data_IF_621693992821
#
_entry.id   IF_621693992821
#
_cell.length_a   1.000
_cell.length_b   1.000
_cell.length_c   1.000
_cell.angle_alpha   90.00
_cell.angle_beta   90.00
_cell.angle_gamma   90.00
#
_symmetry.space_group_name_H-M   'P 1'
#
loop_
_entity.id
_entity.type
_entity.pdbx_description
1 polymer ?
#
# COMPACT_ATOMS: atom_id res chain seq x y z
N UNK A 1 20.31 -14.82 0.06
CA UNK A 1 19.03 -14.85 -0.80
C UNK A 1 18.58 -15.82 -1.51
N UNK A 2 20.05 -15.63 -2.44
CA UNK A 2 19.87 -16.89 -3.31
C UNK A 2 19.45 -18.58 -3.11
N UNK A 3 20.20 -18.87 -1.88
CA UNK A 3 19.78 -20.05 -1.28
C UNK A 3 18.82 -20.98 -1.29
N UNK A 4 16.98 -20.02 -0.48
CA UNK A 4 16.24 -19.72 0.00
C UNK A 4 15.60 -20.78 -2.06
N UNK A 5 15.83 -19.24 -3.16
CA UNK A 5 15.26 -19.49 -4.26
C UNK A 5 15.44 -20.60 -4.89
N UNK A 6 16.94 -21.58 -4.62
CA UNK A 6 17.42 -22.93 -5.07
C UNK A 6 16.15 -23.70 -4.80
N UNK A 7 15.94 -23.68 -3.29
CA UNK A 7 15.43 -24.82 -2.89
C UNK A 7 13.76 -25.17 -3.27
N UNK A 8 12.97 -24.00 -3.63
CA UNK A 8 11.32 -23.40 -4.30
C UNK A 8 11.67 -22.95 -5.50
N UNK A 9 12.12 -23.22 -6.73
CA UNK A 9 12.51 -21.77 -7.62
C UNK A 9 11.42 -21.59 -8.11
N UNK A 10 10.72 -22.35 -8.32
CA UNK A 10 9.12 -21.96 -9.04
C UNK A 10 7.85 -21.43 -8.08
N UNK A 11 8.20 -21.38 -6.88
CA UNK A 11 7.55 -20.78 -6.04
C UNK A 11 6.99 -19.14 -6.40
N UNK A 12 5.65 -19.01 -6.96
CA UNK A 12 5.61 -17.66 -6.96
C UNK A 12 5.22 -16.49 -6.03
N UNK A 13 5.15 -16.97 -4.93
CA UNK A 13 4.90 -16.42 -3.53
C UNK A 13 6.47 -16.03 -2.76
N UNK A 14 7.13 -17.11 -2.57
CA UNK A 14 8.71 -16.64 -2.50
C UNK A 14 9.44 -15.97 -3.60
N UNK A 15 9.46 -15.89 -4.91
CA UNK A 15 9.95 -15.42 -6.00
C UNK A 15 9.43 -13.66 -6.04
N UNK A 16 8.31 -13.80 -5.39
CA UNK A 16 7.54 -12.32 -5.48
C UNK A 16 7.74 -11.13 -3.95
N UNK A 17 8.11 -12.46 -3.09
CA UNK A 17 9.57 -11.72 -1.88
C UNK A 17 10.37 -11.18 -2.06
N UNK A 18 11.13 -11.98 -2.94
CA UNK A 18 12.58 -11.48 -3.35
C UNK A 18 12.76 -10.56 -4.49
N UNK A 19 11.96 -10.58 -5.22
CA UNK A 19 11.86 -9.06 -6.17
C UNK A 19 11.13 -8.10 -5.10
N UNK A 20 10.67 -7.85 -4.34
CA UNK A 20 9.78 -6.61 -3.70
C UNK A 20 11.00 -6.50 -2.88
N UNK A 21 12.25 -7.51 -2.12
CA UNK A 21 13.47 -6.65 -1.66
C UNK A 21 14.62 -6.24 -2.76
N UNK A 22 14.42 -6.56 -4.01
CA UNK A 22 15.45 -5.94 -5.10
C UNK A 22 14.98 -4.85 -5.31
N UNK A 23 13.37 -4.28 -5.40
CA UNK A 23 12.69 -3.40 -5.21
C UNK A 23 13.44 -2.40 -4.00
N UNK A 24 13.31 -2.65 -2.78
CA UNK A 24 13.67 -1.88 -1.45
C UNK A 24 15.29 -1.71 -1.25
N UNK A 25 15.52 -2.47 -2.33
CA UNK A 25 17.64 -2.50 -2.68
C UNK A 25 17.67 -1.70 -3.96
N UNK A 26 16.51 -0.94 -4.38
CA UNK A 26 17.01 -0.12 -5.69
C UNK A 26 16.88 -0.93 -7.08
N UNK A 27 17.19 -2.64 -6.71
CA UNK A 27 17.83 -3.03 -7.71
C UNK A 27 16.50 -3.12 -9.18
N UNK A 28 16.07 -2.33 -9.52
CA UNK A 28 14.99 -2.50 -10.39
C UNK A 28 15.17 -3.65 -11.49
N UNK A 29 16.61 -3.64 -11.71
CA UNK A 29 16.71 -5.22 -12.91
C UNK A 29 16.05 -6.09 -12.26
N UNK A 30 16.82 -6.64 -11.04
CA UNK A 30 17.03 -7.93 -10.54
C UNK A 30 15.43 -7.82 -9.99
N UNK A 31 14.59 -7.41 -9.99
CA UNK A 31 12.90 -7.63 -9.62
C UNK A 31 12.57 -7.56 -10.96
N UNK A 32 12.19 -7.12 -12.24
CA UNK A 32 12.13 -6.98 -13.61
C UNK A 32 12.46 -8.31 -13.73
N UNK A 33 13.43 -9.48 -13.30
CA UNK A 33 13.59 -10.35 -13.81
C UNK A 33 13.04 -11.79 -13.25
N UNK A 34 12.67 -11.53 -12.11
CA UNK A 34 11.68 -12.30 -10.71
C UNK A 34 10.58 -12.59 -11.00
N UNK A 35 9.87 -10.50 -11.78
CA UNK A 35 8.40 -10.62 -11.78
C UNK A 35 8.22 -11.06 -13.26
N UNK A 36 9.16 -10.95 -14.48
CA UNK A 36 9.12 -11.98 -15.30
C UNK A 36 8.57 -13.55 -15.47
N UNK A 37 9.53 -13.82 -14.73
CA UNK A 37 9.06 -15.22 -14.05
C UNK A 37 7.71 -15.34 -13.52
N UNK A 38 7.69 -15.01 -12.54
CA UNK A 38 6.47 -15.12 -11.96
C UNK A 38 5.43 -14.81 -12.79
N UNK A 39 5.29 -13.73 -13.94
CA UNK A 39 4.19 -13.77 -14.48
C UNK A 39 4.11 -15.19 -16.04
N UNK A 40 4.59 -16.20 -15.77
CA UNK A 40 4.99 -17.37 -16.49
C UNK A 40 4.69 -18.20 -15.94
N UNK A 41 4.29 -18.38 -14.54
CA UNK A 41 4.15 -19.24 -13.63
C UNK A 41 2.64 -19.24 -12.89
N UNK A 42 2.08 -17.97 -13.03
CA UNK A 42 0.71 -17.27 -12.66
C UNK A 42 -0.50 -17.71 -13.34
N UNK A 43 -1.35 -17.31 -13.79
CA UNK A 43 -1.91 -16.59 -14.67
C UNK A 43 -2.41 -14.95 -15.22
N UNK A 44 -2.38 -14.48 -16.43
CA UNK A 44 -2.43 -13.03 -16.33
C UNK A 44 -3.27 -12.39 -15.51
N UNK A 45 -3.91 -12.72 -14.86
CA UNK A 45 -5.04 -11.78 -13.96
C UNK A 45 -4.92 -12.18 -12.67
N UNK A 46 -3.97 -12.92 -12.35
CA UNK A 46 -3.80 -13.58 -11.18
C UNK A 46 -3.16 -11.95 -9.93
N UNK A 47 -3.81 -12.04 -8.67
CA UNK A 47 -3.46 -10.82 -7.72
C UNK A 47 -2.17 -10.43 -7.54
N UNK A 48 -1.26 -11.67 -7.60
CA UNK A 48 0.14 -11.41 -7.35
C UNK A 48 0.38 -10.67 -8.03
N UNK A 49 0.46 -11.14 -9.55
CA UNK A 49 1.29 -10.36 -10.64
C UNK A 49 0.53 -9.27 -10.61
N UNK A 50 -0.89 -8.95 -10.64
CA UNK A 50 -1.53 -7.32 -10.70
C UNK A 50 -0.62 -6.55 -9.10
N UNK A 51 -0.72 -7.10 -8.16
CA UNK A 51 0.33 -6.29 -7.22
C UNK A 51 1.69 -6.22 -7.50
N UNK A 52 2.68 -7.21 -7.82
CA UNK A 52 4.03 -7.07 -8.19
C UNK A 52 4.41 -5.93 -9.31
N UNK A 53 3.05 -6.16 -10.41
CA UNK A 53 3.41 -4.82 -11.46
C UNK A 53 3.11 -3.96 -11.13
N UNK A 54 2.26 -3.36 -10.26
CA UNK A 54 1.94 -2.23 -9.45
C UNK A 54 3.34 -1.98 -8.77
N UNK A 55 4.07 -2.62 -7.88
CA UNK A 55 4.79 -2.15 -7.00
C UNK A 55 6.27 -1.79 -7.92
N UNK A 56 6.32 -2.79 -9.06
CA UNK A 56 7.42 -2.27 -10.17
C UNK A 56 7.21 -0.89 -11.14
N UNK A 57 6.32 -0.84 -11.34
CA UNK A 57 5.45 0.59 -11.78
C UNK A 57 5.88 2.09 -10.80
N UNK A 58 5.59 1.53 -9.45
CA UNK A 58 6.10 2.60 -8.49
C UNK A 58 7.47 2.81 -8.01
N UNK A 59 8.18 1.47 -8.38
CA UNK A 59 9.73 1.76 -7.90
C UNK A 59 10.16 2.42 -9.88
N UNK A 60 9.50 1.98 -10.60
CA UNK A 60 10.07 3.02 -11.92
C UNK A 60 9.16 4.64 -12.11
N UNK A 61 8.47 5.06 -11.27
CA UNK A 61 8.58 6.56 -11.35
C UNK A 61 7.26 6.45 -12.06
N UNK A 62 6.02 5.21 -12.56
CA UNK A 62 5.25 5.36 -13.31
C UNK A 62 3.89 5.08 -12.49
N UNK A 63 3.88 6.44 -11.83
CA UNK A 63 2.64 6.45 -10.85
C UNK A 63 1.01 5.93 -11.22
N UNK A 64 0.90 6.79 -12.25
CA UNK A 64 -0.28 6.51 -12.84
C UNK A 64 -0.53 5.07 -13.19
N UNK A 65 0.35 3.71 -13.89
CA UNK A 65 0.02 2.90 -13.95
C UNK A 65 0.28 2.05 -13.16
N UNK A 66 0.84 2.48 -12.14
CA UNK A 66 0.95 1.82 -10.77
C UNK A 66 -0.56 1.84 -10.41
N UNK A 67 -1.04 2.99 -9.77
CA UNK A 67 -2.82 3.58 -9.15
C UNK A 67 -3.32 2.35 -10.15
N UNK A 68 -3.56 2.72 -11.37
CA UNK A 68 -4.74 1.46 -12.23
C UNK A 68 -4.07 0.43 -11.51
N UNK A 69 -2.89 -0.45 -11.27
CA UNK A 69 -3.20 -1.87 -11.35
C UNK A 69 -3.76 -1.70 -10.15
N UNK A 70 -2.97 -1.20 -8.79
CA UNK A 70 -3.84 -1.27 -7.42
C UNK A 70 -5.48 -1.09 -7.78
N UNK A 71 -5.81 -0.38 -8.13
CA UNK A 71 -7.55 -0.45 -8.72
C UNK A 71 -8.05 -1.16 -8.79
N UNK A 72 -7.07 -2.25 -9.91
CA UNK A 72 -8.05 -3.80 -10.49
C UNK A 72 -8.08 -4.62 -9.11
N UNK A 73 -7.35 -4.17 -7.89
CA UNK A 73 -7.57 -5.18 -6.49
C UNK A 73 -8.39 -5.05 -6.16
N UNK A 74 -9.39 -4.05 -6.52
CA UNK A 74 -10.62 -3.90 -5.99
C UNK A 74 -11.66 -5.05 -5.49
N UNK A 75 -11.70 -6.16 -6.51
CA UNK A 75 -12.60 -7.25 -6.37
C UNK A 75 -12.18 -8.22 -5.31
N UNK A 76 -10.78 -8.37 -4.88
CA UNK A 76 -10.09 -9.27 -4.00
C UNK A 76 -10.37 -9.58 -2.65
N UNK A 77 -9.71 -9.90 -2.19
CA UNK A 77 -9.94 -9.78 -0.64
C UNK A 77 -9.93 -9.07 0.32
N UNK A 78 -10.77 -8.52 1.50
CA UNK A 78 -11.19 -7.12 1.94
C UNK A 78 -9.68 -6.59 2.47
N UNK A 79 -8.65 -7.86 2.87
CA UNK A 79 -7.08 -7.33 3.42
C UNK A 79 -6.21 -7.09 2.60
N UNK A 80 -6.48 -7.42 0.84
CA UNK A 80 -5.87 -7.09 -0.16
C UNK A 80 -6.47 -6.03 -0.94
N UNK A 81 -7.67 -5.50 -0.36
CA UNK A 81 -8.39 -4.22 -1.27
C UNK A 81 -7.45 -3.01 -0.35
N UNK A 82 -7.95 -3.38 0.75
CA UNK A 82 -7.43 -1.58 1.73
C UNK A 82 -6.07 -1.96 1.54
N UNK A 83 -4.77 -2.76 1.28
CA UNK A 83 -3.61 -2.68 1.12
C UNK A 83 -3.24 -2.10 -0.64
N UNK A 84 -4.01 -2.46 -1.35
CA UNK A 84 -3.68 -2.23 -2.47
C UNK A 84 -4.81 -0.46 -2.94
N UNK A 85 -5.40 -0.34 -1.97
CA UNK A 85 -6.00 1.07 -1.93
C UNK A 85 -5.20 1.79 -1.24
N UNK A 86 -4.61 1.17 -0.39
CA UNK A 86 -3.59 2.44 0.50
C UNK A 86 -2.21 2.67 -0.45
N UNK A 87 -1.73 1.82 -0.77
CA UNK A 87 -1.12 1.97 -2.47
C UNK A 87 -0.94 2.95 -3.54
N UNK A 88 -2.63 2.56 -3.95
CA UNK A 88 -3.07 3.95 -4.98
C UNK A 88 -3.06 5.24 -4.56
N UNK A 89 -3.30 5.09 -3.07
CA UNK A 89 -3.54 6.75 -2.42
C UNK A 89 -2.19 7.37 -2.44
N UNK A 90 -1.28 6.16 -1.63
CA UNK A 90 0.37 6.85 -2.12
C UNK A 90 0.75 6.94 -3.47
N UNK A 91 -0.01 7.00 -4.18
CA UNK A 91 0.21 7.32 -6.11
C UNK A 91 -0.35 8.85 -6.08
N UNK A 92 -1.64 8.99 -6.10
CA UNK A 92 -1.83 10.19 -5.92
C UNK A 92 -1.14 11.25 -5.02
N UNK A 93 -0.79 11.32 -4.50
CA UNK A 93 0.58 12.43 -3.77
C UNK A 93 1.69 12.78 -4.99
N UNK A 94 1.93 11.16 -5.28
CA UNK A 94 3.16 10.97 -6.66
C UNK A 94 2.87 12.38 -7.77
N UNK A 95 1.28 12.19 -7.70
CA UNK A 95 1.00 13.19 -8.84
C UNK A 95 0.41 14.13 -8.50
N UNK A 96 1.04 15.01 -7.51
CA UNK A 96 0.51 16.14 -7.22
C UNK A 96 -1.28 16.21 -6.48
N UNK A 97 -1.79 15.36 -6.17
CA UNK A 97 -3.08 14.93 -5.59
C UNK A 97 -3.62 14.70 -4.16
N UNK A 98 -2.74 15.08 -3.36
CA UNK A 98 -2.97 14.60 -1.69
C UNK A 98 -4.83 15.01 -1.22
N UNK A 99 -5.26 16.06 -1.61
CA UNK A 99 -7.18 15.84 -1.43
C UNK A 99 -7.15 14.52 -2.05
N UNK A 100 -7.07 14.40 -3.19
CA UNK A 100 -7.60 12.73 -3.52
C UNK A 100 -7.75 11.51 -2.64
N UNK A 101 -6.55 11.51 -2.28
CA UNK A 101 -5.81 10.51 -1.41
C UNK A 101 -6.27 10.62 -0.32
N UNK A 102 -6.25 11.95 -0.06
CA UNK A 102 -7.13 11.83 2.25
C UNK A 102 -8.90 11.57 1.51
N UNK A 103 -9.35 12.10 0.53
CA UNK A 103 -10.83 11.50 0.46
C UNK A 103 -10.80 10.48 0.19
N UNK A 104 -10.29 9.59 -0.69
CA UNK A 104 -10.17 8.01 -0.52
C UNK A 104 -9.92 7.58 0.58
N UNK A 105 -8.76 7.89 1.13
CA UNK A 105 -8.39 7.04 2.69
C UNK A 105 -9.80 7.11 3.36
N UNK A 106 -10.32 7.72 3.49
CA UNK A 106 -12.16 8.50 4.25
C UNK A 106 -12.77 7.68 3.98
N UNK A 107 -13.36 7.50 2.71
CA UNK A 107 -13.96 6.44 1.95
C UNK A 107 -13.88 5.20 2.58
N UNK A 108 -12.12 4.53 2.52
CA UNK A 108 -12.07 3.54 2.51
C UNK A 108 -12.51 2.94 3.79
N UNK A 109 -11.56 4.32 4.85
CA UNK A 109 -12.16 4.24 6.70
C UNK A 109 -13.61 3.68 6.59
N UNK A 110 -14.20 4.71 6.11
CA UNK A 110 -16.01 4.02 6.14
C UNK A 110 -16.52 2.88 5.61
N UNK A 111 -16.02 2.80 4.21
CA UNK A 111 -16.18 1.43 4.20
C UNK A 111 -15.99 0.00 4.60
N UNK A 112 -14.82 -0.15 5.47
CA UNK A 112 -14.10 -1.28 5.98
C UNK A 112 -13.33 -0.35 7.43
N UNK A 113 -13.94 -0.40 8.19
CA UNK A 113 -13.72 0.38 9.39
C UNK A 113 -12.37 -0.42 10.39
N UNK A 114 -12.95 -1.77 10.34
CA UNK A 114 -11.76 -2.77 11.01
C UNK A 114 -10.51 -3.14 10.47
N UNK A 115 -10.82 -3.02 9.03
CA UNK A 115 -9.82 -3.67 8.06
C UNK A 115 -8.44 -2.77 8.17
N UNK A 116 -9.31 -1.26 7.67
CA UNK A 116 -8.34 -0.12 8.04
C UNK A 116 -7.94 0.90 8.61
N UNK A 117 -9.02 0.42 10.05
CA UNK A 117 -8.22 1.29 11.39
C UNK A 117 -7.51 0.55 11.77
N UNK A 118 -7.37 -1.30 11.53
CA UNK A 118 -6.22 -1.74 12.58
C UNK A 118 -4.94 -1.74 11.46
N UNK A 119 -4.45 -0.98 10.15
CA UNK A 119 -3.76 -0.54 9.22
C UNK A 119 -2.74 0.83 10.07
N UNK A 120 -1.55 -0.05 10.75
CA UNK A 120 -0.50 1.68 10.95
C UNK A 120 -0.28 2.02 9.80
N UNK A 121 -0.12 1.87 8.30
CA UNK A 121 0.41 2.28 7.26
C UNK A 121 -0.72 3.06 6.78
N UNK A 122 -1.99 2.59 6.76
CA UNK A 122 -3.10 3.82 6.07
C UNK A 122 -3.29 4.70 7.03
N UNK A 123 -3.28 4.00 8.41
CA UNK A 123 -3.49 5.59 9.48
C UNK A 123 -2.43 6.63 8.98
N UNK A 124 -1.28 6.12 9.10
CA UNK A 124 0.16 7.33 8.62
C UNK A 124 -0.01 7.91 7.41
N UNK A 125 -0.61 7.22 6.23
CA UNK A 125 -0.62 7.59 5.46
C UNK A 125 -1.63 8.60 5.26
N UNK A 126 -3.17 8.84 6.16
CA UNK A 126 -3.98 9.23 6.31
C UNK A 126 -3.88 10.34 6.93
N UNK A 127 -2.78 10.26 8.01
CA UNK A 127 -2.65 11.44 9.03
C UNK A 127 -1.65 12.43 8.10
N UNK A 128 -0.48 11.34 6.98
CA UNK A 128 0.23 12.83 6.33
C UNK A 128 -0.98 13.06 4.89
N UNK A 129 -1.73 12.48 4.45
CA UNK A 129 -2.93 13.36 3.61
C UNK A 129 -3.48 14.77 4.68
N UNK A 130 -3.83 14.54 5.65
CA UNK A 130 -3.91 16.09 6.40
C UNK A 130 -2.92 16.49 6.74
N UNK A 131 -1.77 16.33 6.66
CA UNK A 131 -0.68 17.55 6.98
C UNK A 131 -0.14 17.64 5.60
N UNK A 132 -0.66 17.19 4.90
CA UNK A 132 -0.90 18.32 3.88
C UNK A 132 -2.02 19.03 3.08
N UNK A 133 -2.67 19.12 3.47
CA UNK A 133 -3.93 19.60 3.34
C UNK A 133 -4.60 20.85 4.28
N UNK A 134 -3.90 20.43 5.71
CA UNK A 134 -4.65 21.27 6.35
C UNK A 134 -3.14 21.92 7.98
N UNK A 135 -3.64 22.65 8.68
CA UNK A 135 -2.91 23.19 9.76
C UNK A 135 -3.53 23.60 10.72
N UNK A 136 -2.78 24.05 12.03
CA UNK A 136 -2.99 24.50 13.11
C UNK A 136 -4.14 24.13 13.77
N UNK A 137 -5.15 24.22 14.17
CA UNK A 137 -6.38 24.01 14.92
C UNK A 137 -7.04 23.15 14.55
N UNK A 138 -7.70 23.15 12.98
CA UNK A 138 -8.47 22.09 12.14
C UNK A 138 -7.43 20.41 12.01
N UNK A 139 -5.93 20.55 11.97
CA UNK A 139 -5.56 19.81 11.71
C UNK A 139 -5.43 18.86 13.33
N UNK A 140 -5.29 19.40 14.50
CA UNK A 140 -4.91 18.92 15.47
C UNK A 140 -6.71 18.04 15.85
N UNK A 141 -8.06 19.25 15.37
CA UNK A 141 -9.14 18.50 15.98
C UNK A 141 -9.26 17.14 14.70
N UNK A 142 -9.03 17.13 13.61
CA UNK A 142 -8.79 15.83 12.47
C UNK A 142 -8.21 14.70 13.03
N UNK A 143 -7.11 14.78 13.24
CA UNK A 143 -5.95 14.02 14.02
C UNK A 143 -6.70 13.36 15.23
N UNK A 144 -7.36 14.25 16.18
CA UNK A 144 -7.93 13.73 17.52
C UNK A 144 -9.09 12.99 17.06
N UNK A 145 -9.57 13.22 16.16
CA UNK A 145 -11.11 12.29 15.63
C UNK A 145 -10.83 11.36 15.44
N UNK A 146 -9.37 11.09 14.09
CA UNK A 146 -8.86 9.80 13.73
C UNK A 146 -8.37 9.00 14.74
N UNK A 147 -7.81 9.52 16.03
CA UNK A 147 -7.20 8.52 17.15
C UNK A 147 -8.77 7.92 17.30
N UNK A 148 -9.91 8.38 17.66
CA UNK A 148 -11.20 8.03 18.38
C UNK A 148 -11.55 7.19 17.34
N UNK A 149 -11.60 7.41 16.11
CA UNK A 149 -11.87 5.73 14.98
C UNK A 149 -11.43 5.28 15.08
N UNK A 150 -9.90 5.22 15.19
CA UNK A 150 -8.85 4.03 15.22
C UNK A 150 -9.34 3.20 16.13
N UNK A 151 -9.33 3.65 17.62
CA UNK A 151 -9.23 3.26 18.74
C UNK A 151 -10.46 2.14 19.03
N UNK A 152 -11.74 2.11 18.44
CA UNK A 152 -12.45 0.95 18.06
C UNK A 152 -12.21 -0.52 17.46
N UNK A 153 -11.61 0.23 16.65
CA UNK A 153 -11.39 -1.30 16.21
C UNK A 153 -9.27 -2.02 16.23
N UNK A 154 -9.05 -0.81 16.67
CA UNK A 154 -7.54 -1.09 16.63
C UNK A 154 -6.81 -2.27 17.95
N UNK A 155 -5.86 -2.48 18.47
CA UNK A 155 -5.62 -3.44 19.67
C UNK A 155 -4.72 -2.27 20.43
N UNK A 156 -4.13 -2.52 21.74
CA UNK A 156 -3.51 -2.08 22.85
C UNK A 156 -2.03 -2.29 21.64
N UNK A 157 -1.46 -2.86 21.13
CA UNK A 157 -0.46 -3.31 20.36
C UNK A 157 -0.20 -2.09 18.75
N UNK A 158 -1.15 -0.97 19.04
CA UNK A 158 -1.15 0.20 17.78
C UNK A 158 -0.27 1.36 17.93
N UNK A 159 0.77 1.28 16.92
CA UNK A 159 1.54 2.14 16.77
C UNK A 159 1.28 3.62 16.83
N UNK A 160 1.26 4.34 17.95
CA UNK A 160 0.73 5.47 17.71
C UNK A 160 1.11 6.59 17.19
N UNK A 161 2.48 6.12 16.80
CA UNK A 161 3.37 7.26 16.21
C UNK A 161 2.89 7.27 14.69
N UNK A 162 1.95 6.33 14.05
CA UNK A 162 0.97 6.68 13.07
C UNK A 162 0.09 7.69 13.08
N UNK A 163 -0.23 8.42 14.26
CA UNK A 163 -0.93 9.57 14.15
C UNK A 163 -0.21 10.77 13.90
N UNK A 164 0.92 10.64 13.90
CA UNK A 164 2.02 12.19 13.66
C UNK A 164 1.73 13.45 14.17
N UNK A 165 1.76 13.07 15.36
CA UNK A 165 1.37 13.71 16.50
C UNK A 165 2.40 14.98 17.03
N UNK A 166 3.69 14.72 16.53
CA UNK A 166 4.54 15.30 16.67
C UNK A 166 4.98 16.67 15.83
#
# INVERSE_FOLDING_TARGET
>A
MDHLVTESPNDPRLLSAVARLHLQLGSIRQAELQFMRIEQLVPSDDKLARMNRALYAVASGKYEAARELFNSVAGDAIEDRVCAANNACVCDVYLGHPQRMLDALQKLMVAAPRAAGASEELVFNYCTGLDLQYDGQKLREEKARKMVDVAMWAGDGFNTASFKLQ
#
